data_IF_919491251744
#
_entry.id   IF_919491251744
#
_cell.length_a   1.000
_cell.length_b   1.000
_cell.length_c   1.000
_cell.angle_alpha   90.00
_cell.angle_beta   90.00
_cell.angle_gamma   90.00
#
_symmetry.space_group_name_H-M   'P 1'
#
loop_
_entity.id
_entity.type
_entity.pdbx_description
1 polymer ?
#
# COMPACT_ATOMS: atom_id res chain seq x y z
N UNK A 1 29.90 37.41 26.55
CA UNK A 1 30.60 36.58 25.81
C UNK A 1 29.78 35.11 25.43
N UNK A 2 29.16 34.45 24.32
CA UNK A 2 28.96 33.17 24.15
C UNK A 2 27.63 32.96 24.74
N UNK A 3 26.98 33.23 24.02
CA UNK A 3 25.19 32.51 24.19
C UNK A 3 25.68 31.44 23.38
N UNK A 4 25.06 29.97 24.04
CA UNK A 4 25.20 28.77 23.31
C UNK A 4 23.95 28.73 22.84
N UNK A 5 23.51 28.02 21.30
CA UNK A 5 22.34 27.78 20.75
C UNK A 5 22.10 26.21 21.05
N UNK A 6 21.14 25.81 22.12
CA UNK A 6 20.66 25.03 22.80
C UNK A 6 20.14 23.95 21.32
N UNK A 7 20.56 23.23 20.22
CA UNK A 7 19.52 22.80 19.37
C UNK A 7 18.05 21.87 20.11
N UNK A 8 17.07 22.32 19.43
CA UNK A 8 16.39 21.35 19.46
C UNK A 8 16.08 20.16 18.59
N UNK A 9 16.55 18.60 19.32
CA UNK A 9 16.15 17.75 18.65
C UNK A 9 15.65 16.87 19.06
N UNK A 10 14.30 16.90 19.12
CA UNK A 10 12.92 15.90 19.74
C UNK A 10 11.87 15.87 18.40
N UNK A 11 11.91 16.85 17.63
CA UNK A 11 10.59 16.77 16.17
C UNK A 11 10.29 15.54 15.50
N UNK A 12 11.45 14.71 15.05
CA UNK A 12 11.63 13.53 14.83
C UNK A 12 10.73 12.44 14.96
N UNK A 13 10.38 11.88 16.72
CA UNK A 13 9.98 10.98 16.43
C UNK A 13 8.37 10.76 16.45
N UNK A 14 7.33 11.73 16.62
CA UNK A 14 6.11 12.21 16.34
C UNK A 14 5.67 11.60 14.58
N UNK A 15 6.59 12.14 13.66
CA UNK A 15 5.86 11.80 12.27
C UNK A 15 5.71 10.74 12.05
N UNK A 16 6.70 9.59 12.13
CA UNK A 16 7.15 8.62 12.28
C UNK A 16 6.27 7.45 12.84
N UNK A 17 5.86 7.63 13.77
CA UNK A 17 4.34 7.32 14.79
C UNK A 17 2.92 7.19 13.78
N UNK A 18 3.17 8.93 13.66
CA UNK A 18 1.99 9.08 12.81
C UNK A 18 1.14 8.49 11.31
N UNK A 19 2.48 8.36 10.62
CA UNK A 19 2.82 7.69 9.19
C UNK A 19 2.45 6.13 9.46
N UNK A 20 2.45 5.87 10.78
CA UNK A 20 2.53 4.08 10.56
C UNK A 20 1.07 3.90 11.00
N UNK A 21 -0.08 4.86 12.38
CA UNK A 21 -1.14 4.63 12.36
C UNK A 21 -1.92 4.67 11.16
N UNK A 22 -1.94 5.91 10.36
CA UNK A 22 -3.15 5.88 9.42
C UNK A 22 -2.85 4.80 8.15
N UNK A 23 -2.14 4.45 8.14
CA UNK A 23 -1.30 2.93 7.33
C UNK A 23 -2.05 1.87 7.78
N UNK A 24 -1.89 2.05 8.98
CA UNK A 24 -2.35 0.40 9.34
C UNK A 24 -4.18 0.32 9.87
N UNK A 25 -4.49 1.27 9.76
CA UNK A 25 -5.96 1.48 9.74
C UNK A 25 -6.43 1.32 8.47
N UNK A 26 -6.23 1.74 7.20
CA UNK A 26 -6.65 1.53 6.29
C UNK A 26 -6.09 0.14 5.53
N UNK A 27 -4.81 -0.67 6.43
CA UNK A 27 -4.54 -1.94 6.05
C UNK A 27 -5.59 -2.85 6.57
N UNK A 28 -6.33 -2.61 8.17
CA UNK A 28 -7.00 -3.35 8.96
C UNK A 28 -8.39 -3.29 8.04
N UNK A 29 -9.12 -2.04 7.74
CA UNK A 29 -10.08 -1.91 6.75
C UNK A 29 -10.31 -2.62 5.45
N UNK A 30 -8.86 -2.75 4.81
CA UNK A 30 -8.91 -3.21 3.56
C UNK A 30 -8.99 -5.48 3.73
N UNK A 31 -8.13 -5.43 5.10
CA UNK A 31 -8.27 -6.37 5.39
C UNK A 31 -9.57 -7.37 6.10
N UNK A 32 -9.92 -6.08 6.91
CA UNK A 32 -11.47 -6.98 6.89
C UNK A 32 -12.48 -7.00 5.71
N UNK A 33 -12.38 -6.49 4.97
CA UNK A 33 -13.07 -6.78 3.48
C UNK A 33 -12.84 -8.10 2.84
N UNK A 34 -11.72 -8.79 3.30
CA UNK A 34 -11.49 -10.07 3.05
C UNK A 34 -12.32 -11.03 3.32
N UNK A 35 -12.73 -12.10 2.74
CA UNK A 35 -13.46 -13.46 2.74
C UNK A 35 -12.38 -14.50 3.58
N UNK A 36 -11.34 -14.73 3.57
CA UNK A 36 -10.31 -15.78 3.47
C UNK A 36 -9.12 -15.41 4.72
N UNK A 37 -8.83 -15.96 5.46
CA UNK A 37 -8.12 -15.60 6.46
C UNK A 37 -6.93 -16.51 6.11
N UNK A 38 -6.51 -17.11 5.09
CA UNK A 38 -5.55 -16.99 4.17
C UNK A 38 -4.93 -16.27 3.43
N UNK A 39 -6.01 -15.22 2.75
CA UNK A 39 -5.89 -14.05 1.66
C UNK A 39 -5.39 -13.16 2.84
N UNK A 40 -5.74 -12.52 3.72
CA UNK A 40 -5.86 -11.85 4.79
C UNK A 40 -3.89 -11.75 5.05
N UNK A 41 -4.12 -12.94 5.65
CA UNK A 41 -2.37 -13.15 6.22
C UNK A 41 -1.36 -12.93 5.01
N UNK A 42 -1.72 -13.18 3.79
CA UNK A 42 -0.74 -12.92 2.76
C UNK A 42 -0.82 -11.70 2.36
N UNK A 43 -1.85 -10.65 2.28
CA UNK A 43 -1.99 -9.59 2.11
C UNK A 43 -1.09 -8.66 3.20
N UNK A 44 -1.55 -8.96 4.34
CA UNK A 44 -0.66 -8.06 5.62
C UNK A 44 0.47 -8.39 5.68
N UNK A 45 0.88 -9.70 5.36
CA UNK A 45 2.63 -9.70 5.09
C UNK A 45 3.11 -8.89 3.91
N UNK A 46 2.47 -9.01 2.91
CA UNK A 46 2.76 -7.89 1.53
C UNK A 46 2.78 -6.61 1.91
N UNK A 47 1.38 -6.34 2.22
CA UNK A 47 1.36 -4.73 2.30
C UNK A 47 2.44 -4.02 3.25
N UNK A 48 2.68 -4.80 4.54
CA UNK A 48 3.70 -4.64 5.64
C UNK A 48 5.00 -4.33 5.12
N UNK A 49 5.80 -5.17 4.42
CA UNK A 49 6.66 -5.51 3.95
C UNK A 49 6.99 -4.12 3.10
N UNK A 50 5.64 -3.88 1.91
CA UNK A 50 6.11 -2.76 1.17
C UNK A 50 5.97 -1.46 1.77
N UNK A 51 4.98 -1.22 2.75
CA UNK A 51 5.20 0.04 3.66
C UNK A 51 6.11 0.49 4.83
N UNK A 52 6.61 -0.94 5.10
CA UNK A 52 8.29 -0.59 5.40
C UNK A 52 9.04 -0.33 4.65
N UNK A 53 9.41 -0.95 3.70
CA UNK A 53 10.37 -0.64 2.45
C UNK A 53 10.08 1.28 1.91
N UNK A 54 9.11 1.34 1.79
CA UNK A 54 8.74 2.79 1.18
C UNK A 54 8.73 4.03 2.61
N UNK A 55 8.48 3.41 3.13
CA UNK A 55 8.24 4.31 4.69
C UNK A 55 7.54 5.93 4.51
N UNK A 56 6.42 5.19 3.77
CA UNK A 56 5.54 6.56 3.66
C UNK A 56 4.23 5.97 4.13
N UNK A 57 3.13 7.25 4.13
CA UNK A 57 1.74 6.51 4.45
C UNK A 57 0.90 6.35 2.72
N UNK A 58 0.08 5.57 3.35
CA UNK A 58 -1.62 5.46 2.15
C UNK A 58 -1.12 6.60 0.74
N UNK A 59 -1.34 7.67 1.18
CA UNK A 59 -1.49 9.10 0.72
C UNK A 59 -0.85 9.59 0.19
N UNK A 60 0.79 8.94 0.67
CA UNK A 60 2.03 9.75 -0.20
C UNK A 60 2.73 8.90 -0.83
N UNK A 61 2.15 7.56 -1.57
CA UNK A 61 2.52 6.60 -1.81
C UNK A 61 2.54 7.20 -3.58
N UNK A 62 3.16 7.07 -4.27
CA UNK A 62 3.50 7.41 -5.57
C UNK A 62 3.83 6.34 -6.57
N UNK A 63 3.97 6.38 -7.84
CA UNK A 63 4.05 5.51 -9.05
C UNK A 63 5.82 5.32 -8.55
N UNK A 64 6.25 5.98 -8.87
CA UNK A 64 7.93 5.69 -8.71
C UNK A 64 8.33 5.12 -7.34
N UNK A 65 7.31 4.95 -6.28
CA UNK A 65 7.42 4.30 -4.92
C UNK A 65 7.28 3.07 -5.08
N UNK A 66 6.48 2.79 -6.24
CA UNK A 66 5.90 1.46 -7.08
C UNK A 66 7.19 0.71 -7.65
N UNK A 67 7.63 1.88 -8.43
CA UNK A 67 8.95 1.30 -9.16
C UNK A 67 10.08 0.83 -8.78
N UNK A 68 10.18 1.65 -7.29
CA UNK A 68 11.71 1.34 -6.67
C UNK A 68 11.05 -0.18 -6.19
N UNK A 69 9.64 -0.23 -5.67
CA UNK A 69 9.82 -1.64 -4.58
C UNK A 69 9.60 -2.86 -5.87
N UNK A 70 9.25 -2.86 -7.28
CA UNK A 70 9.14 -3.50 -7.83
C UNK A 70 10.76 -3.68 -8.56
N UNK A 71 11.63 -2.91 -8.36
CA UNK A 71 13.21 -3.04 -8.70
C UNK A 71 14.06 -3.66 -7.48
N UNK A 72 13.61 -3.59 -6.29
CA UNK A 72 13.69 -3.93 -4.90
C UNK A 72 13.43 -5.49 -4.56
N UNK A 73 12.53 -6.29 -5.30
CA UNK A 73 12.40 -7.61 -5.40
C UNK A 73 12.11 -8.03 -6.61
N UNK A 74 12.79 -7.65 -7.88
CA UNK A 74 13.76 -8.13 -9.43
C UNK A 74 14.20 -9.59 -8.93
N UNK A 75 14.48 -9.42 -8.04
CA UNK A 75 15.15 -11.33 -7.97
C UNK A 75 14.48 -12.09 -7.43
N UNK A 76 13.28 -11.75 -7.58
CA UNK A 76 12.30 -12.91 -6.90
C UNK A 76 11.95 -13.62 -8.03
N UNK A 77 11.43 -15.00 -7.67
CA UNK A 77 10.72 -15.47 -8.88
C UNK A 77 9.58 -14.64 -9.60
N UNK A 78 9.42 -14.61 -10.78
CA UNK A 78 8.15 -13.73 -11.65
C UNK A 78 7.11 -14.04 -11.44
N UNK A 79 6.65 -15.09 -10.71
CA UNK A 79 4.91 -15.18 -10.02
C UNK A 79 4.62 -14.79 -8.78
N UNK A 80 5.83 -14.75 -7.68
CA UNK A 80 5.85 -13.91 -6.67
C UNK A 80 5.53 -12.67 -7.00
N UNK A 81 6.51 -11.54 -7.61
CA UNK A 81 6.62 -10.40 -8.24
C UNK A 81 5.22 -10.03 -8.58
N UNK A 82 4.70 -10.60 -9.49
CA UNK A 82 3.38 -10.72 -10.55
C UNK A 82 2.16 -10.61 -9.17
N UNK A 83 2.29 -11.71 -8.19
CA UNK A 83 1.53 -11.77 -7.04
C UNK A 83 1.27 -10.52 -6.00
N UNK A 84 3.14 -10.42 -5.58
CA UNK A 84 3.21 -8.96 -5.17
C UNK A 84 2.52 -7.73 -5.64
N UNK A 85 3.07 -7.42 -7.21
CA UNK A 85 2.21 -6.01 -7.29
C UNK A 85 0.27 -6.57 -7.42
N UNK A 86 0.43 -7.47 -7.89
CA UNK A 86 -1.37 -7.43 -7.62
C UNK A 86 -2.27 -7.36 -6.17
N UNK A 87 -1.50 -7.43 -5.04
CA UNK A 87 -1.46 -7.16 -3.77
C UNK A 87 -1.40 -6.10 -3.42
N UNK A 88 -0.35 -5.59 -4.34
CA UNK A 88 -0.53 -3.59 -4.07
C UNK A 88 -1.47 -2.80 -5.09
N UNK A 89 -2.24 -3.53 -6.29
CA UNK A 89 -3.11 -2.91 -6.88
C UNK A 89 -4.11 -2.85 -6.09
N UNK A 90 -5.06 -4.33 -5.60
CA UNK A 90 -5.97 -4.42 -4.84
C UNK A 90 -5.95 -3.57 -3.86
N UNK A 91 -5.52 -3.42 -2.70
CA UNK A 91 -5.40 -2.45 -1.59
C UNK A 91 -5.29 -1.00 -2.10
N UNK A 92 -4.75 -0.61 -3.59
CA UNK A 92 -4.77 0.70 -4.27
C UNK A 92 -6.00 1.46 -4.91
N UNK A 93 -6.68 0.36 -5.27
CA UNK A 93 -8.17 0.47 -6.03
C UNK A 93 -8.93 0.56 -4.89
N UNK A 94 -8.72 -0.54 -3.52
CA UNK A 94 -9.84 -0.48 -2.35
C UNK A 94 -9.29 1.14 -1.86
N UNK A 95 -8.35 1.44 -1.66
CA UNK A 95 -8.51 2.55 -1.08
C UNK A 95 -8.71 3.90 -1.56
N UNK A 96 -8.96 3.80 -3.13
CA UNK A 96 -9.49 4.95 -3.65
C UNK A 96 -10.95 4.70 -3.64
N UNK A 97 -11.46 2.85 -4.04
CA UNK A 97 -12.95 3.17 -3.84
C UNK A 97 -13.21 3.67 -2.34
N UNK A 98 -13.09 3.65 -1.11
CA UNK A 98 -13.24 4.07 -0.01
C UNK A 98 -12.88 5.46 0.17
N UNK A 99 -12.35 6.42 -1.21
CA UNK A 99 -12.20 7.79 -1.13
C UNK A 99 -11.00 8.22 0.27
N UNK A 100 -10.43 7.59 0.20
CA UNK A 100 -9.29 7.43 1.21
C UNK A 100 -7.88 8.60 0.43
N UNK A 101 -7.44 7.76 -0.82
CA UNK A 101 -6.70 8.72 -1.69
C UNK A 101 -7.70 9.06 -3.26
N UNK A 102 -7.12 9.73 -3.73
CA UNK A 102 -7.62 10.23 -4.80
C UNK A 102 -7.22 9.57 -5.63
N UNK A 103 -6.12 9.59 -6.25
CA UNK A 103 -5.57 8.73 -7.72
C UNK A 103 -4.65 7.84 -7.32
N UNK A 104 -5.29 6.19 -8.17
CA UNK A 104 -4.70 5.11 -7.81
C UNK A 104 -3.21 5.01 -8.30
N UNK A 105 -1.50 5.07 -7.93
CA UNK A 105 -0.63 5.06 -8.09
C UNK A 105 -0.01 3.95 -9.35
N UNK A 106 -0.80 2.56 -9.03
CA UNK A 106 -0.85 1.54 -9.75
C UNK A 106 -1.19 1.39 -11.06
N UNK A 107 -1.44 2.39 -11.67
CA UNK A 107 -1.76 2.80 -12.88
C UNK A 107 -1.22 2.43 -13.75
N UNK A 108 0.04 2.69 -13.76
CA UNK A 108 1.29 2.29 -14.87
C UNK A 108 2.20 1.53 -14.46
N UNK A 109 1.36 0.36 -13.52
CA UNK A 109 2.47 -0.37 -13.10
C UNK A 109 2.11 -1.23 -14.35
N UNK A 110 3.41 -2.04 -14.89
CA UNK A 110 2.92 -2.77 -16.09
C UNK A 110 2.99 -4.47 -15.25
N UNK A 111 1.58 -4.86 -14.85
CA UNK A 111 1.57 -6.32 -14.10
C UNK A 111 1.35 -7.11 -15.38
N UNK A 112 2.59 -8.50 -15.49
CA UNK A 112 2.77 -9.35 -16.09
C UNK A 112 0.64 -9.53 -16.18
N UNK A 113 0.05 -10.25 -17.10
CA UNK A 113 -1.31 -10.88 -17.56
C UNK A 113 -1.44 -11.98 -16.61
N UNK A 114 -2.13 -11.89 -15.27
CA UNK A 114 -2.77 -12.85 -14.93
C UNK A 114 -4.17 -13.22 -15.08
N UNK A 115 -3.78 -14.81 -15.21
CA UNK A 115 -5.62 -15.06 -15.87
C UNK A 115 -6.43 -14.79 -14.97
N UNK A 116 -7.71 -14.55 -15.86
CA UNK A 116 -9.02 -13.85 -15.09
C UNK A 116 -9.22 -15.15 -13.33
N UNK A 117 -8.80 -14.60 -12.36
CA UNK A 117 -8.93 -15.22 -11.19
C UNK A 117 -8.51 -14.20 -9.81
N UNK A 118 -7.73 -13.41 -10.47
CA UNK A 118 -8.07 -11.79 -9.08
C UNK A 118 -9.15 -11.84 -8.48
N UNK A 119 -9.05 -11.92 -6.82
CA UNK A 119 -10.54 -11.54 -6.15
C UNK A 119 -10.86 -10.62 -6.76
N UNK A 120 -12.23 -10.52 -7.05
CA UNK A 120 -13.25 -9.68 -7.49
C UNK A 120 -13.02 -8.31 -6.65
N UNK A 121 -12.05 -7.63 -6.45
CA UNK A 121 -12.10 -6.27 -6.46
C UNK A 121 -13.62 -6.10 -6.81
N UNK A 122 -14.38 -5.68 -6.16
CA UNK A 122 -15.69 -5.86 -6.45
C UNK A 122 -15.87 -4.24 -7.47
N UNK A 123 -16.21 -5.03 -8.74
CA UNK A 123 -16.45 -4.05 -9.74
C UNK A 123 -17.23 -2.64 -9.36
N UNK A 124 -16.72 -1.47 -9.16
CA UNK A 124 -17.36 -0.55 -8.54
C UNK A 124 -18.83 0.11 -9.87
N UNK A 125 -19.01 -0.56 -10.45
CA UNK A 125 -19.89 -0.41 -11.62
C UNK A 125 -21.30 -1.06 -11.39
N UNK A 126 -21.45 -1.93 -10.40
CA UNK A 126 -22.53 -2.01 -9.91
C UNK A 126 -23.23 -1.94 -8.44
N UNK A 127 -23.09 -0.71 -7.83
CA UNK A 127 -24.11 -0.05 -6.70
C UNK A 127 -24.10 1.35 -7.30
N UNK A 128 -25.25 0.92 -8.09
CA UNK A 128 -26.50 1.77 -8.69
C UNK A 128 -27.84 0.53 -8.78
N UNK A 129 -28.33 -0.25 -8.31
CA UNK A 129 -29.61 -0.40 -8.09
C UNK A 129 -29.64 -1.43 -7.37
N UNK A 130 -30.51 -1.28 -6.04
CA UNK A 130 -31.47 -2.18 -5.65
C UNK A 130 -31.79 -1.13 -4.22
#
# INVERSE_FOLDING_TARGET
MNTTPTLQLITTSSALTQVQDRTREVLDLFLANQNSEGTKRTYRVELNLFFRFIGKTVDQVTSGDLLSYKDFISHLRPATISRKLTTLRAFFSFAVAEGIIDRDPTVNLKLPKVPEGSPKALSIVELKRL
#
